data_IF_342515311960
#
_entry.id   IF_342515311960
#
_cell.length_a   1.000
_cell.length_b   1.000
_cell.length_c   1.000
_cell.angle_alpha   90.00
_cell.angle_beta   90.00
_cell.angle_gamma   90.00
#
_symmetry.space_group_name_H-M   'P 1'
#
loop_
_entity.id
_entity.type
_entity.pdbx_description
1 polymer ?
#
# COMPACT_ATOMS: atom_id res chain seq x y z
N UNK A 1 -53.64 -39.21 41.24
CA UNK A 1 -52.74 -40.01 40.25
C UNK A 1 -51.82 -39.19 39.25
N UNK A 2 -50.46 -39.18 39.11
CA UNK A 2 -49.58 -38.33 38.20
C UNK A 2 -50.31 -38.60 36.88
N UNK A 3 -49.77 -37.63 36.06
CA UNK A 3 -49.76 -36.90 34.71
C UNK A 3 -49.34 -36.01 34.58
N UNK A 4 -47.69 -35.00 34.39
CA UNK A 4 -47.16 -34.37 34.28
C UNK A 4 -46.55 -34.35 32.81
N UNK A 5 -47.46 -33.48 31.35
CA UNK A 5 -46.51 -33.46 30.45
C UNK A 5 -45.76 -32.12 30.21
N UNK A 6 -44.48 -32.94 30.06
CA UNK A 6 -43.70 -31.57 29.42
C UNK A 6 -43.41 -31.84 27.86
N UNK A 7 -43.47 -31.20 27.03
CA UNK A 7 -43.04 -31.02 25.69
C UNK A 7 -41.95 -31.04 25.57
N UNK A 8 -40.71 -31.59 25.12
CA UNK A 8 -39.93 -31.49 24.34
C UNK A 8 -39.47 -30.19 23.08
N UNK A 9 -38.34 -29.31 23.90
CA UNK A 9 -38.11 -28.29 22.75
C UNK A 9 -36.77 -28.71 22.10
N UNK A 10 -37.25 -29.32 20.86
CA UNK A 10 -35.93 -29.75 19.87
C UNK A 10 -35.01 -28.76 19.26
N UNK A 11 -33.64 -28.21 20.21
CA UNK A 11 -33.08 -27.25 19.13
C UNK A 11 -32.12 -28.00 18.61
N UNK A 12 -32.56 -27.33 17.01
CA UNK A 12 -31.53 -26.92 15.59
C UNK A 12 -30.78 -26.17 16.04
N UNK A 13 -29.31 -26.75 16.41
CA UNK A 13 -28.17 -26.35 16.05
C UNK A 13 -27.97 -25.64 15.26
N UNK A 14 -27.88 -24.62 14.09
CA UNK A 14 -27.72 -24.22 13.00
C UNK A 14 -25.94 -23.99 12.93
N UNK A 15 -25.42 -25.21 12.66
CA UNK A 15 -23.21 -24.75 12.25
C UNK A 15 -23.50 -24.37 11.01
N UNK A 16 -23.11 -23.16 10.84
CA UNK A 16 -22.70 -22.21 9.94
C UNK A 16 -21.00 -22.37 9.89
N UNK A 17 -21.18 -23.37 8.41
CA UNK A 17 -19.78 -23.66 8.27
C UNK A 17 -19.51 -22.49 7.24
N UNK A 18 -18.39 -21.75 8.03
CA UNK A 18 -17.85 -20.82 7.37
C UNK A 18 -16.81 -21.55 5.91
N UNK A 19 -17.26 -20.92 5.22
CA UNK A 19 -16.41 -21.21 3.60
C UNK A 19 -15.35 -20.47 3.59
N UNK A 20 -14.79 -20.79 4.16
CA UNK A 20 -12.74 -20.14 3.59
C UNK A 20 -12.13 -20.81 2.39
N UNK A 21 -12.52 -19.30 1.81
CA UNK A 21 -11.82 -19.33 0.20
C UNK A 21 -10.68 -19.95 0.66
N UNK A 22 -9.85 -21.29 -0.04
CA UNK A 22 -8.28 -21.30 -0.28
C UNK A 22 -8.29 -20.88 -1.47
N UNK A 23 -7.23 -19.43 -0.73
CA UNK A 23 -6.70 -18.86 -1.83
C UNK A 23 -5.60 -19.06 -2.48
N UNK A 24 -6.15 -20.31 -3.44
CA UNK A 24 -5.19 -20.71 -4.22
C UNK A 24 -4.61 -20.04 -6.03
N UNK A 25 -5.37 -18.78 -6.26
CA UNK A 25 -4.72 -18.38 -7.57
C UNK A 25 -3.61 -17.03 -7.09
N UNK A 26 -3.02 -16.78 -8.38
CA UNK A 26 -1.77 -15.91 -8.41
C UNK A 26 -2.58 -14.90 -8.60
N UNK A 27 -2.16 -13.51 -7.69
CA UNK A 27 -2.87 -12.30 -7.60
C UNK A 27 -1.73 -11.00 -7.08
N UNK A 28 -3.09 -10.04 -7.51
CA UNK A 28 -1.64 -8.74 -7.47
C UNK A 28 -2.06 -8.26 -5.93
N UNK A 29 -0.98 -7.52 -5.18
CA UNK A 29 -0.87 -7.28 -3.76
C UNK A 29 -2.26 -5.77 -3.92
N UNK A 30 -2.45 -5.22 -4.73
CA UNK A 30 -3.01 -4.02 -5.01
C UNK A 30 -3.64 -4.34 -6.16
N UNK A 31 -5.00 -5.08 -6.08
CA UNK A 31 -5.83 -4.99 -7.46
C UNK A 31 -6.81 -4.02 -8.26
N UNK A 32 -6.60 -3.02 -7.76
CA UNK A 32 -7.39 -1.26 -7.96
C UNK A 32 -5.73 -0.29 -7.66
N UNK A 33 -6.03 0.51 -8.38
CA UNK A 33 -4.97 1.73 -8.79
C UNK A 33 -5.69 3.25 -9.43
N UNK A 34 -5.69 3.99 -9.42
CA UNK A 34 -5.22 5.54 -10.28
C UNK A 34 -4.07 5.96 -11.16
N UNK A 35 -4.61 6.26 -11.98
CA UNK A 35 -3.44 6.41 -13.40
C UNK A 35 -2.07 7.18 -13.02
N UNK A 36 -0.63 6.32 -13.12
CA UNK A 36 0.56 7.18 -12.42
C UNK A 36 1.17 6.11 -11.86
N UNK A 37 1.61 6.76 -11.07
CA UNK A 37 2.96 5.13 -10.21
C UNK A 37 2.68 3.91 -9.68
N UNK A 38 2.66 2.73 -10.24
CA UNK A 38 2.46 2.06 -9.63
C UNK A 38 3.45 0.69 -9.37
N UNK A 39 3.36 -0.19 -8.29
CA UNK A 39 4.21 -1.15 -8.27
C UNK A 39 3.24 -2.37 -8.23
N UNK A 40 3.35 -3.27 -9.19
CA UNK A 40 3.14 -4.52 -8.77
C UNK A 40 3.26 -5.81 -8.10
N UNK A 41 3.39 -6.01 -7.01
CA UNK A 41 3.30 -7.33 -6.41
C UNK A 41 2.66 -8.28 -6.54
N UNK A 42 3.34 -9.26 -7.33
CA UNK A 42 2.39 -10.72 -7.87
C UNK A 42 3.09 -11.76 -6.90
N UNK A 43 1.89 -11.96 -5.90
CA UNK A 43 1.61 -13.11 -5.14
C UNK A 43 1.49 -14.69 -5.89
N UNK A 44 2.99 -15.60 -6.01
CA UNK A 44 2.58 -16.73 -5.75
C UNK A 44 2.08 -17.70 -4.84
N UNK A 45 1.06 -18.10 -4.30
CA UNK A 45 0.66 -18.62 -3.57
C UNK A 45 1.19 -19.98 -2.67
N UNK A 46 1.57 -20.73 -3.98
CA UNK A 46 2.14 -21.65 -3.65
C UNK A 46 2.76 -22.48 -4.74
N UNK A 47 3.72 -23.33 -4.80
CA UNK A 47 4.01 -24.26 -5.88
C UNK A 47 3.17 -25.13 -6.80
N UNK A 48 3.57 -25.79 -7.69
CA UNK A 48 2.50 -26.35 -8.87
C UNK A 48 1.94 -27.75 -7.77
N UNK A 49 0.77 -28.15 -8.39
CA UNK A 49 -0.06 -29.18 -8.59
C UNK A 49 0.88 -30.69 -8.19
N UNK A 50 0.76 -31.31 -6.92
CA UNK A 50 1.02 -32.58 -6.70
C UNK A 50 2.71 -31.88 -5.70
N UNK A 51 2.56 -31.16 -5.03
CA UNK A 51 3.21 -30.57 -4.00
C UNK A 51 4.90 -30.29 -4.55
N UNK A 52 4.86 -29.52 -5.93
CA UNK A 52 6.05 -29.34 -7.01
C UNK A 52 6.43 -27.97 -6.76
N UNK A 53 7.94 -27.92 -6.35
CA UNK A 53 8.61 -26.55 -5.85
C UNK A 53 8.49 -25.72 -7.36
N UNK A 54 7.77 -24.69 -6.91
CA UNK A 54 8.36 -23.78 -8.31
C UNK A 54 9.91 -23.08 -8.14
N UNK A 55 10.36 -22.74 -9.70
CA UNK A 55 11.10 -22.63 -9.96
C UNK A 55 11.67 -21.24 -10.97
N UNK A 56 11.00 -21.08 -11.92
CA UNK A 56 10.78 -20.05 -12.47
C UNK A 56 9.50 -19.08 -11.98
N UNK A 57 9.54 -18.34 -12.27
CA UNK A 57 7.74 -17.04 -12.46
C UNK A 57 8.46 -16.59 -13.64
N UNK A 58 7.99 -15.76 -14.81
CA UNK A 58 7.65 -15.19 -16.05
C UNK A 58 6.27 -13.91 -15.42
N UNK A 59 6.76 -13.05 -16.22
CA UNK A 59 5.41 -12.12 -15.63
C UNK A 59 5.77 -11.38 -17.00
N UNK A 60 4.32 -11.34 -17.80
CA UNK A 60 4.19 -10.19 -19.23
C UNK A 60 3.49 -9.10 -18.46
N UNK A 61 4.37 -7.75 -19.20
CA UNK A 61 4.07 -6.54 -18.84
C UNK A 61 3.19 -6.05 -19.65
N UNK A 62 1.38 -5.66 -19.33
CA UNK A 62 0.59 -5.39 -20.17
C UNK A 62 0.92 -4.01 -20.81
N UNK A 63 -0.05 -3.34 -21.96
CA UNK A 63 0.35 -2.25 -22.22
C UNK A 63 -0.22 -1.38 -21.80
N UNK A 64 0.01 -0.06 -21.66
CA UNK A 64 -0.36 0.62 -20.59
C UNK A 64 0.55 0.34 -19.60
N UNK A 65 1.00 -0.09 -18.77
CA UNK A 65 2.53 -0.56 -18.20
C UNK A 65 3.76 -0.21 -18.13
N UNK A 66 4.34 1.05 -18.43
CA UNK A 66 5.51 1.70 -18.71
C UNK A 66 6.49 1.66 -17.69
N UNK A 67 7.94 1.59 -18.56
CA UNK A 67 8.78 2.12 -17.37
C UNK A 67 9.14 1.10 -16.55
N UNK A 68 8.68 -0.15 -16.57
CA UNK A 68 8.64 -1.40 -15.48
C UNK A 68 10.39 -1.54 -15.30
N UNK A 69 10.34 -1.46 -13.89
CA UNK A 69 11.36 -1.76 -12.90
C UNK A 69 11.61 -2.83 -12.53
N UNK A 70 11.99 -4.58 -12.34
CA UNK A 70 11.57 -5.50 -11.65
C UNK A 70 12.09 -5.01 -10.60
N UNK A 71 12.30 -5.79 -9.26
CA UNK A 71 12.99 -6.22 -7.93
C UNK A 71 13.84 -7.51 -7.98
N UNK A 72 14.86 -6.67 -7.77
CA UNK A 72 16.13 -7.83 -7.65
C UNK A 72 15.59 -9.31 -6.24
N UNK A 73 15.69 -10.09 -6.75
CA UNK A 73 15.20 -10.88 -5.43
C UNK A 73 16.24 -11.85 -5.09
N UNK A 74 16.78 -12.19 -3.97
CA UNK A 74 17.62 -13.09 -3.63
C UNK A 74 17.19 -14.33 -3.63
N UNK A 75 17.80 -15.29 -4.47
CA UNK A 75 18.02 -16.60 -4.56
C UNK A 75 17.61 -17.24 -5.56
N UNK A 76 16.68 -15.72 -6.52
CA UNK A 76 16.47 -15.69 -7.54
C UNK A 76 17.34 -14.86 -9.06
N UNK A 77 17.56 -15.50 -10.32
CA UNK A 77 18.12 -15.04 -11.19
C UNK A 77 17.20 -14.65 -11.98
N UNK A 78 17.37 -13.16 -12.26
CA UNK A 78 16.02 -12.11 -12.98
C UNK A 78 16.60 -11.80 -14.24
N UNK A 79 16.18 -11.98 -15.07
CA UNK A 79 16.09 -11.47 -16.19
C UNK A 79 14.75 -10.92 -16.83
N UNK A 80 15.43 -9.95 -17.71
CA UNK A 80 14.45 -9.13 -18.34
C UNK A 80 14.59 -8.88 -20.04
N UNK A 81 13.37 -8.83 -20.62
CA UNK A 81 13.40 -8.63 -21.96
C UNK A 81 12.78 -7.56 -22.91
N UNK A 82 13.36 -6.50 -23.21
CA UNK A 82 13.11 -5.83 -23.86
C UNK A 82 12.14 -5.65 -24.99
N UNK A 83 10.96 -4.80 -25.25
CA UNK A 83 10.41 -4.74 -26.75
C UNK A 83 9.84 -3.33 -27.06
N UNK A 84 9.24 -2.88 -28.09
CA UNK A 84 9.07 -2.14 -28.37
C UNK A 84 7.06 -1.94 -27.74
N UNK A 85 6.63 -0.69 -27.23
CA UNK A 85 5.44 -0.51 -26.48
C UNK A 85 4.42 -0.68 -27.98
N UNK A 86 3.31 -0.56 -27.83
CA UNK A 86 2.38 -0.73 -29.10
C UNK A 86 1.76 0.51 -29.30
N UNK A 87 1.80 1.98 -28.54
CA UNK A 87 2.03 3.07 -29.06
C UNK A 87 3.41 4.05 -28.40
N UNK A 88 3.47 5.18 -28.44
CA UNK A 88 4.67 5.51 -28.29
C UNK A 88 3.67 6.63 -26.77
N UNK A 89 4.34 6.29 -25.70
CA UNK A 89 3.98 6.83 -24.18
C UNK A 89 4.84 8.35 -24.15
N UNK A 90 4.31 9.23 -23.00
CA UNK A 90 5.20 10.04 -22.62
C UNK A 90 5.47 9.53 -20.96
N UNK A 91 6.77 9.65 -20.28
CA UNK A 91 7.15 9.18 -19.04
C UNK A 91 7.65 10.66 -18.79
N UNK A 92 7.57 11.30 -17.90
CA UNK A 92 8.27 12.41 -17.17
C UNK A 92 8.14 13.37 -18.37
N UNK A 93 7.63 13.64 -19.57
CA UNK A 93 7.62 14.68 -20.54
C UNK A 93 8.50 13.76 -21.58
N UNK A 94 8.68 12.68 -21.69
CA UNK A 94 9.68 12.38 -22.63
C UNK A 94 9.11 11.32 -23.18
N UNK A 95 9.38 11.07 -24.54
CA UNK A 95 8.43 9.75 -25.31
C UNK A 95 9.09 8.55 -25.32
N UNK A 96 8.44 7.72 -25.15
CA UNK A 96 9.18 6.36 -24.87
C UNK A 96 8.26 5.46 -25.50
N UNK A 97 9.06 4.87 -26.22
CA UNK A 97 8.47 3.96 -27.23
C UNK A 97 9.06 2.34 -27.09
N UNK A 98 9.65 1.68 -26.28
CA UNK A 98 9.87 0.62 -26.05
C UNK A 98 10.38 0.45 -24.09
N UNK A 99 10.09 -0.53 -23.55
CA UNK A 99 10.73 -0.92 -22.68
C UNK A 99 10.24 -2.45 -22.04
N UNK A 100 10.19 -2.83 -20.52
CA UNK A 100 10.63 -3.94 -20.06
C UNK A 100 8.94 -4.53 -20.43
N UNK A 101 8.99 -5.47 -21.49
CA UNK A 101 7.89 -6.61 -22.09
C UNK A 101 8.04 -7.82 -20.97
N UNK A 102 8.57 -8.60 -20.29
CA UNK A 102 8.81 -10.13 -19.56
C UNK A 102 9.64 -9.46 -18.77
N UNK A 103 9.42 -10.14 -17.32
CA UNK A 103 10.58 -10.11 -16.37
C UNK A 103 9.97 -11.76 -15.83
N UNK A 104 11.55 -12.33 -15.96
CA UNK A 104 11.74 -13.68 -15.21
C UNK A 104 12.54 -14.06 -14.33
N UNK A 105 11.99 -14.16 -12.99
CA UNK A 105 12.75 -14.50 -11.96
C UNK A 105 12.68 -16.17 -12.09
N UNK A 106 14.44 -16.39 -11.91
CA UNK A 106 14.34 -18.44 -12.41
C UNK A 106 15.24 -18.95 -11.27
N UNK A 107 15.65 -20.29 -11.13
CA UNK A 107 16.50 -20.79 -10.10
C UNK A 107 15.70 -20.54 -8.37
N UNK A 108 14.43 -20.28 -8.36
CA UNK A 108 13.88 -20.22 -7.11
C UNK A 108 13.71 -21.90 -6.79
N UNK A 109 13.41 -21.71 -5.47
CA UNK A 109 12.66 -22.91 -4.80
C UNK A 109 11.67 -22.66 -3.61
N UNK A 110 9.99 -22.30 -4.51
CA UNK A 110 8.93 -21.84 -4.14
C UNK A 110 8.52 -23.69 -3.80
N UNK A 111 8.27 -24.14 -2.33
CA UNK A 111 7.28 -25.23 -2.03
C UNK A 111 6.19 -25.00 -1.98
N UNK A 112 5.51 -26.11 -2.14
CA UNK A 112 3.75 -25.65 -1.89
C UNK A 112 3.16 -25.25 -0.61
N UNK A 113 4.37 -25.55 0.65
CA UNK A 113 3.59 -24.76 1.86
C UNK A 113 3.91 -23.24 1.70
N UNK A 114 4.67 -22.80 1.28
CA UNK A 114 4.67 -21.44 1.00
C UNK A 114 4.36 -20.51 0.06
N UNK A 115 4.00 -19.20 0.22
CA UNK A 115 4.12 -18.08 -1.17
C UNK A 115 4.98 -17.90 -1.06
N UNK A 116 5.30 -16.59 -2.58
CA UNK A 116 6.12 -15.72 -2.65
C UNK A 116 5.18 -14.45 -3.71
N UNK A 117 6.34 -13.38 -3.03
CA UNK A 117 6.76 -12.16 -4.23
C UNK A 117 7.23 -11.35 -5.28
N UNK A 118 6.99 -10.94 -5.95
CA UNK A 118 7.57 -10.90 -7.13
C UNK A 118 7.26 -9.43 -7.82
N UNK A 119 8.16 -8.48 -7.27
CA UNK A 119 7.66 -7.09 -7.48
C UNK A 119 7.90 -6.27 -8.73
N UNK A 120 7.07 -5.59 -9.49
CA UNK A 120 7.93 -4.58 -10.78
C UNK A 120 7.01 -3.48 -10.32
N UNK A 121 8.49 -2.15 -10.00
CA UNK A 121 7.73 -1.09 -10.16
C UNK A 121 7.81 0.00 -11.40
N UNK A 122 6.63 0.51 -11.72
CA UNK A 122 6.10 1.47 -13.07
C UNK A 122 5.43 1.85 -13.15
N UNK A 123 4.68 2.31 -14.32
CA UNK A 123 3.42 3.68 -14.39
C UNK A 123 2.65 3.34 -15.44
N UNK A 124 1.04 3.48 -14.59
CA UNK A 124 -0.03 3.05 -15.17
C UNK A 124 -0.09 4.34 -16.33
N UNK A 125 -0.41 4.53 -17.79
CA UNK A 125 -0.05 5.45 -18.49
C UNK A 125 -0.92 5.41 -19.78
N UNK A 126 -1.86 6.50 -19.90
CA UNK A 126 -2.94 6.51 -21.21
C UNK A 126 -3.75 5.61 -20.79
N UNK A 127 -4.32 5.56 -19.13
CA UNK A 127 -5.23 4.22 -18.85
C UNK A 127 -6.70 5.29 -18.17
N UNK A 128 -7.91 3.92 -18.68
CA UNK A 128 -9.14 4.70 -18.59
C UNK A 128 -9.62 4.37 -17.02
N UNK A 129 -10.80 4.59 -16.79
CA UNK A 129 -11.42 4.64 -15.45
C UNK A 129 -12.20 3.56 -16.16
N UNK A 130 -11.90 2.00 -14.80
CA UNK A 130 -12.83 0.72 -15.38
C UNK A 130 -12.18 0.06 -16.34
N UNK A 131 -11.15 0.44 -16.68
CA UNK A 131 -9.75 -0.72 -17.36
C UNK A 131 -9.51 -1.97 -16.44
N UNK A 132 -9.42 -2.49 -17.00
CA UNK A 132 -7.88 -3.96 -16.61
C UNK A 132 -7.42 -3.73 -17.03
N UNK A 133 -5.50 -4.09 -16.15
CA UNK A 133 -4.48 -4.52 -16.72
C UNK A 133 -4.29 -5.66 -16.18
N UNK A 134 -4.44 -6.83 -17.09
CA UNK A 134 -4.02 -7.79 -17.23
C UNK A 134 -2.37 -8.48 -16.87
N UNK A 135 -1.99 -8.82 -15.69
CA UNK A 135 -0.22 -8.90 -15.88
C UNK A 135 -0.47 -10.77 -15.85
N UNK A 136 -0.16 -11.39 -16.82
CA UNK A 136 -0.28 -12.78 -17.18
C UNK A 136 1.56 -13.73 -16.79
N UNK A 137 0.95 -14.48 -16.04
CA UNK A 137 1.63 -15.40 -15.09
C UNK A 137 2.36 -16.53 -15.91
N UNK A 138 3.53 -16.87 -15.91
CA UNK A 138 3.65 -18.33 -16.00
C UNK A 138 4.47 -18.45 -14.61
N UNK A 139 4.24 -20.09 -14.40
CA UNK A 139 4.55 -20.48 -13.16
C UNK A 139 5.46 -22.03 -13.33
N UNK A 140 6.98 -22.34 -13.36
CA UNK A 140 7.27 -23.14 -13.98
C UNK A 140 8.13 -23.74 -12.95
N UNK A 141 7.33 -25.42 -12.95
CA UNK A 141 7.37 -26.46 -11.36
C UNK A 141 8.60 -27.53 -12.41
N UNK A 142 8.85 -28.61 -11.53
CA UNK A 142 9.78 -29.84 -12.03
C UNK A 142 9.21 -30.74 -13.22
N UNK A 143 7.99 -30.41 -12.90
CA UNK A 143 7.34 -31.64 -14.27
C UNK A 143 6.12 -31.01 -14.55
N UNK A 144 5.99 -29.40 -14.80
CA UNK A 144 4.69 -28.93 -15.27
C UNK A 144 4.85 -27.29 -15.02
N UNK A 145 4.04 -26.59 -16.07
CA UNK A 145 3.86 -25.03 -15.17
C UNK A 145 1.98 -25.09 -15.81
N UNK A 146 1.83 -23.61 -14.68
CA UNK A 146 0.55 -23.32 -14.61
C UNK A 146 0.36 -21.96 -15.06
N UNK A 147 -0.18 -21.02 -16.20
CA UNK A 147 -0.23 -20.14 -16.89
C UNK A 147 -1.76 -19.53 -16.11
N UNK A 148 -1.39 -18.45 -15.52
CA UNK A 148 -2.18 -17.58 -14.87
C UNK A 148 -2.62 -17.08 -15.70
N UNK A 149 -3.36 -16.77 -17.02
CA UNK A 149 -3.50 -16.54 -18.23
C UNK A 149 -4.60 -15.88 -18.42
N UNK A 150 -5.60 -16.25 -17.71
CA UNK A 150 -7.33 -16.53 -18.15
C UNK A 150 -8.27 -14.87 -17.96
N UNK A 151 -8.66 -14.19 -18.56
CA UNK A 151 -9.34 -13.17 -18.47
C UNK A 151 -10.88 -13.39 -18.62
N UNK A 152 -11.50 -13.02 -18.16
CA UNK A 152 -13.67 -13.23 -18.11
C UNK A 152 -13.51 -12.49 -19.19
N UNK A 153 -14.53 -13.67 -20.05
CA UNK A 153 -15.46 -13.04 -20.79
C UNK A 153 -16.50 -12.27 -20.48
N UNK A 154 -16.81 -11.08 -21.46
CA UNK A 154 -17.94 -10.35 -20.58
C UNK A 154 -19.49 -11.00 -20.07
N UNK A 155 -19.65 -10.32 -19.20
CA UNK A 155 -20.58 -11.04 -17.95
C UNK A 155 -20.24 -12.39 -17.61
N UNK A 156 -19.27 -13.04 -17.53
CA UNK A 156 -18.65 -14.30 -16.96
C UNK A 156 -18.77 -13.46 -15.50
N UNK A 157 -18.39 -15.23 -14.60
CA UNK A 157 -17.97 -14.79 -13.13
C UNK A 157 -16.63 -14.77 -13.32
N UNK A 158 -15.58 -13.87 -12.68
CA UNK A 158 -14.38 -14.12 -12.86
C UNK A 158 -13.84 -15.16 -11.85
N UNK A 159 -14.82 -15.04 -10.79
CA UNK A 159 -14.30 -16.24 -9.52
C UNK A 159 -14.88 -17.73 -10.28
N UNK A 160 -15.13 -18.01 -11.88
CA UNK A 160 -15.31 -19.39 -12.52
C UNK A 160 -13.96 -19.77 -13.46
N UNK A 161 -13.00 -19.09 -13.47
CA UNK A 161 -11.68 -18.97 -13.74
C UNK A 161 -10.98 -19.94 -13.19
N UNK A 162 -10.54 -21.01 -13.68
CA UNK A 162 -9.69 -21.96 -12.86
C UNK A 162 -7.56 -21.46 -12.97
N UNK A 163 -7.44 -20.48 -13.28
CA UNK A 163 -6.30 -20.12 -13.49
C UNK A 163 -6.33 -18.11 -13.89
N UNK A 164 -6.89 -17.60 -13.36
CA UNK A 164 -6.99 -16.24 -13.82
C UNK A 164 -5.93 -15.75 -14.09
N UNK A 165 -5.81 -14.86 -14.67
CA UNK A 165 -4.66 -13.52 -15.03
C UNK A 165 -4.55 -12.74 -14.08
N UNK A 166 -3.22 -12.46 -12.93
CA UNK A 166 -3.62 -11.23 -11.78
C UNK A 166 -4.08 -10.02 -13.09
N UNK A 167 -4.93 -9.15 -11.69
CA UNK A 167 -5.31 -7.50 -12.74
C UNK A 167 -5.21 -6.62 -11.76
N UNK A 168 -5.15 -5.26 -12.37
CA UNK A 168 -5.33 -3.88 -11.48
C UNK A 168 -6.54 -3.70 -12.05
N UNK A 169 -7.26 -2.89 -11.62
CA UNK A 169 -8.76 -2.11 -12.17
C UNK A 169 -8.26 -0.85 -12.02
N UNK A 170 -8.58 -0.11 -13.46
CA UNK A 170 -7.92 1.48 -13.40
C UNK A 170 -9.25 1.85 -11.93
N UNK A 171 -8.98 2.67 -11.26
CA UNK A 171 -9.66 3.71 -10.54
C UNK A 171 -9.67 5.02 -11.38
N UNK A 172 -10.69 5.96 -11.15
CA UNK A 172 -11.02 7.08 -11.82
C UNK A 172 -9.54 8.24 -11.48
N UNK A 173 -8.63 8.83 -12.40
CA UNK A 173 -7.91 9.78 -12.28
C UNK A 173 -8.19 10.67 -11.46
N UNK A 174 -7.76 10.80 -10.39
CA UNK A 174 -8.06 12.55 -10.24
C UNK A 174 -8.49 13.49 -10.64
N UNK A 175 -9.36 14.16 -11.03
CA UNK A 175 -8.98 15.47 -12.15
C UNK A 175 -8.13 15.91 -11.75
N UNK A 176 -7.48 16.56 -12.36
CA UNK A 176 -6.07 17.27 -11.96
C UNK A 176 -6.82 18.62 -12.02
N UNK A 177 -7.47 19.31 -11.11
CA UNK A 177 -6.88 20.36 -10.65
C UNK A 177 -5.76 19.76 -9.56
N UNK A 178 -4.94 20.69 -8.90
CA UNK A 178 -4.01 19.84 -7.75
C UNK A 178 -4.72 20.33 -6.83
N UNK A 179 -5.71 19.27 -6.23
CA UNK A 179 -6.34 19.64 -5.08
C UNK A 179 -6.87 17.97 -4.41
N UNK A 180 -5.78 17.21 -4.07
CA UNK A 180 -6.35 15.91 -3.50
C UNK A 180 -7.56 15.94 -3.06
N UNK A 181 -8.47 15.32 -3.30
CA UNK A 181 -9.48 15.24 -2.46
C UNK A 181 -10.62 14.24 -2.39
N UNK A 182 -10.42 12.58 -2.07
CA UNK A 182 -11.30 11.41 -1.57
C UNK A 182 -11.74 10.93 -2.90
N UNK A 183 -11.54 9.25 -2.37
CA UNK A 183 -12.30 8.26 -0.90
C UNK A 183 -11.71 7.20 -1.11
N UNK A 184 -11.46 5.87 -0.38
CA UNK A 184 -11.53 5.72 0.48
C UNK A 184 -11.36 4.98 1.66
N UNK A 185 -9.98 4.94 1.93
CA UNK A 185 -9.44 4.68 3.45
C UNK A 185 -10.44 5.96 4.20
N UNK A 186 -10.45 5.75 5.85
CA UNK A 186 -10.80 7.30 6.53
C UNK A 186 -9.45 8.02 6.29
N UNK A 187 -9.22 8.56 5.17
CA UNK A 187 -8.30 9.98 4.97
C UNK A 187 -9.09 10.94 5.90
N UNK A 188 -8.31 11.54 6.61
CA UNK A 188 -8.89 12.68 7.53
C UNK A 188 -9.54 13.87 6.60
N UNK A 189 -10.16 13.95 6.36
CA UNK A 189 -10.79 15.43 5.74
C UNK A 189 -9.83 16.75 5.97
N UNK A 190 -9.15 17.59 5.06
CA UNK A 190 -8.19 18.57 5.21
C UNK A 190 -8.99 19.19 6.47
N UNK A 191 -7.83 19.19 7.62
CA UNK A 191 -7.81 20.38 8.84
C UNK A 191 -7.67 21.72 8.66
N UNK A 192 -8.41 22.48 8.67
CA UNK A 192 -7.88 24.46 8.39
C UNK A 192 -7.68 24.56 9.71
N UNK A 193 -6.97 25.50 9.85
CA UNK A 193 -6.43 26.34 11.03
C UNK A 193 -6.14 27.66 10.18
N UNK A 194 -6.86 28.46 10.75
CA UNK A 194 -6.57 30.14 9.48
C UNK A 194 -6.26 29.83 8.14
N UNK A 195 -5.70 29.95 7.49
CA UNK A 195 -5.01 30.19 6.56
C UNK A 195 -4.33 28.79 6.08
N UNK A 196 -3.72 28.33 6.71
CA UNK A 196 -3.43 26.41 6.57
C UNK A 196 -4.40 25.39 6.56
N UNK A 197 -3.87 24.80 5.61
CA UNK A 197 -4.63 23.64 5.21
C UNK A 197 -3.59 22.31 5.22
N UNK A 198 -3.97 20.90 6.32
CA UNK A 198 -3.06 20.53 6.83
C UNK A 198 -4.32 19.16 6.32
N UNK A 199 -3.15 18.30 5.34
CA UNK A 199 -4.00 17.29 4.44
C UNK A 199 -3.25 16.02 4.95
N UNK A 200 -3.43 15.10 3.89
CA UNK A 200 -2.57 13.19 3.90
C UNK A 200 -2.10 12.90 5.43
N UNK A 201 -2.38 13.25 6.58
CA UNK A 201 -2.18 12.66 7.81
C UNK A 201 -2.10 11.18 7.92
N UNK A 202 -1.16 10.71 8.05
CA UNK A 202 -0.74 9.17 9.09
C UNK A 202 0.17 9.65 9.45
N UNK A 203 -0.10 7.69 10.40
CA UNK A 203 1.44 7.47 11.32
C UNK A 203 1.55 6.49 10.87
N UNK A 204 2.87 6.04 10.97
CA UNK A 204 3.56 4.59 10.56
C UNK A 204 3.10 3.46 11.77
N UNK A 205 2.54 2.35 11.72
CA UNK A 205 2.49 1.21 12.16
C UNK A 205 3.34 0.79 13.09
N UNK A 206 3.76 0.51 14.50
CA UNK A 206 5.17 0.33 15.29
C UNK A 206 4.97 -1.33 15.61
N UNK A 207 6.72 -1.56 15.42
CA UNK A 207 6.63 -3.10 15.88
C UNK A 207 6.27 -3.02 17.35
N UNK A 208 6.03 -4.12 17.60
CA UNK A 208 6.12 -4.40 19.54
C UNK A 208 7.16 -3.85 19.66
N UNK A 209 6.78 -3.14 21.37
CA UNK A 209 8.59 -3.01 21.95
C UNK A 209 9.15 -1.67 21.16
N UNK A 210 8.83 -0.95 20.28
CA UNK A 210 9.29 -0.02 19.89
C UNK A 210 8.78 1.26 20.40
N UNK A 211 9.85 2.37 21.20
CA UNK A 211 9.71 2.93 21.92
C UNK A 211 9.13 4.73 21.19
N UNK A 212 9.28 4.81 20.08
CA UNK A 212 9.42 5.84 19.16
C UNK A 212 8.40 5.38 17.73
N UNK A 213 7.40 6.44 17.50
CA UNK A 213 6.30 6.33 16.29
C UNK A 213 6.36 7.40 15.64
N UNK A 214 6.67 7.35 14.06
CA UNK A 214 6.63 8.60 13.28
C UNK A 214 5.41 8.78 12.86
N UNK A 215 4.82 10.20 12.35
CA UNK A 215 4.17 10.63 11.57
C UNK A 215 3.71 11.30 10.34
N UNK A 216 3.42 11.66 9.16
CA UNK A 216 3.64 12.42 8.11
C UNK A 216 2.30 13.03 7.41
N UNK A 217 2.07 14.19 7.48
CA UNK A 217 1.19 14.42 6.70
C UNK A 217 1.76 16.16 5.51
N UNK A 218 0.95 16.92 5.04
CA UNK A 218 1.46 17.75 4.34
C UNK A 218 0.53 19.36 4.72
N UNK A 219 1.70 20.38 4.61
CA UNK A 219 0.92 21.70 5.31
C UNK A 219 1.25 22.53 4.07
N UNK A 220 -0.73 23.04 3.55
CA UNK A 220 -0.39 24.01 2.50
C UNK A 220 -0.69 25.27 3.22
N UNK A 221 0.11 26.54 3.15
CA UNK A 221 -0.57 27.68 3.88
C UNK A 221 -0.64 28.66 2.51
N UNK A 222 -2.22 29.23 2.44
CA UNK A 222 -2.30 29.53 1.64
C UNK A 222 -3.03 31.04 1.85
N UNK A 223 -2.28 31.44 3.09
CA UNK A 223 -2.03 32.75 3.45
C UNK A 223 -1.19 33.88 2.99
N UNK A 224 -0.90 35.01 3.61
CA UNK A 224 0.24 35.86 3.28
C UNK A 224 1.64 36.15 4.23
N UNK A 225 1.48 35.23 5.22
CA UNK A 225 2.36 35.64 5.61
C UNK A 225 2.68 34.29 6.47
N UNK A 226 4.16 33.93 6.60
CA UNK A 226 4.66 32.74 7.01
C UNK A 226 4.35 32.21 8.54
N UNK A 227 4.15 30.75 8.73
CA UNK A 227 3.55 30.32 9.96
C UNK A 227 4.67 29.61 10.62
N UNK A 228 4.72 29.07 11.25
CA UNK A 228 5.86 27.90 12.03
C UNK A 228 5.07 26.90 12.92
N UNK A 229 5.25 25.57 12.36
CA UNK A 229 4.62 24.41 13.51
C UNK A 229 6.09 24.11 14.35
N UNK A 230 5.71 24.76 15.52
CA UNK A 230 6.64 24.56 16.49
C UNK A 230 6.77 23.41 17.40
N UNK A 231 5.77 22.32 17.40
CA UNK A 231 5.53 21.32 18.12
C UNK A 231 4.47 20.78 17.95
N UNK A 232 4.04 19.73 18.64
CA UNK A 232 3.21 18.58 18.41
C UNK A 232 2.78 18.30 19.83
N UNK A 233 1.94 17.74 20.33
CA UNK A 233 1.10 16.85 21.87
C UNK A 233 0.58 15.92 21.52
N UNK A 234 0.57 14.64 21.63
CA UNK A 234 -0.54 13.37 21.77
C UNK A 234 -0.64 12.79 23.22
N UNK A 235 -1.81 12.44 24.31
CA UNK A 235 -1.57 11.52 25.21
C UNK A 235 -1.13 10.51 24.53
N UNK A 236 -0.80 9.69 23.64
CA UNK A 236 -0.17 8.22 23.46
C UNK A 236 1.21 8.35 23.51
N UNK A 237 1.93 9.47 23.71
CA UNK A 237 3.37 9.77 23.38
C UNK A 237 3.67 10.91 25.16
N UNK A 238 4.98 10.74 25.30
CA UNK A 238 5.50 11.39 26.02
C UNK A 238 6.13 13.01 25.82
N UNK A 239 6.77 12.41 24.22
CA UNK A 239 7.06 13.88 23.52
C UNK A 239 6.70 13.74 22.23
N UNK A 240 6.57 14.99 21.65
CA UNK A 240 5.95 14.71 20.23
C UNK A 240 6.96 16.34 20.06
N UNK A 241 7.61 15.52 18.77
CA UNK A 241 8.64 16.82 18.03
C UNK A 241 8.75 16.96 16.48
N UNK A 242 8.83 17.94 15.79
CA UNK A 242 9.41 18.01 14.37
C UNK A 242 10.89 17.59 14.28
N UNK A 243 10.95 16.75 13.76
CA UNK A 243 12.33 16.11 13.36
C UNK A 243 12.80 16.34 11.63
N UNK A 244 13.94 15.91 11.30
CA UNK A 244 14.67 16.49 9.85
C UNK A 244 15.72 14.87 10.02
N UNK A 245 15.57 14.64 8.31
CA UNK A 245 16.61 13.56 8.26
C UNK A 245 17.97 13.81 7.64
N UNK A 246 18.95 14.28 8.08
CA UNK A 246 20.36 14.46 7.65
C UNK A 246 21.17 14.07 7.20
N UNK A 247 22.11 14.00 6.45
CA UNK A 247 23.18 12.94 6.08
C UNK A 247 24.50 14.07 6.99
N UNK A 248 24.81 12.85 7.76
CA UNK A 248 26.03 13.69 8.63
C UNK A 248 27.26 12.63 8.68
N UNK A 249 28.01 12.82 8.46
CA UNK A 249 29.71 11.72 8.14
C UNK A 249 29.13 10.85 7.18
N UNK A 250 28.85 10.58 6.34
CA UNK A 250 27.86 9.24 5.31
C UNK A 250 27.46 8.83 6.19
N UNK A 251 26.95 9.39 7.05
CA UNK A 251 24.93 8.41 8.07
C UNK A 251 23.92 9.01 7.96
N UNK A 252 22.96 8.95 8.12
CA UNK A 252 21.75 9.60 7.78
C UNK A 252 21.67 9.33 9.22
N UNK A 253 20.96 10.93 9.92
CA UNK A 253 21.07 11.22 11.50
C UNK A 253 19.40 11.97 11.13
N UNK A 254 18.58 11.30 12.60
CA UNK A 254 17.41 12.28 12.56
C UNK A 254 17.50 13.16 13.77
N UNK A 255 17.61 14.10 13.60
CA UNK A 255 17.28 15.67 14.58
C UNK A 255 16.04 16.41 14.82
N UNK A 256 16.12 16.66 15.83
CA UNK A 256 14.80 17.73 16.37
C UNK A 256 14.98 19.04 14.80
N UNK A 257 14.41 19.57 14.39
CA UNK A 257 14.40 20.84 13.92
C UNK A 257 13.82 22.36 15.17
N UNK A 258 14.78 22.54 15.67
CA UNK A 258 15.27 24.06 16.88
C UNK A 258 14.61 25.01 16.18
N UNK A 259 13.67 25.42 17.04
CA UNK A 259 12.74 26.59 16.70
C UNK A 259 11.21 26.71 15.78
N UNK A 260 11.32 25.22 15.12
CA UNK A 260 9.99 24.80 14.29
C UNK A 260 10.09 25.10 12.63
N UNK A 261 9.30 24.62 12.31
CA UNK A 261 9.36 24.11 10.81
C UNK A 261 8.57 25.23 10.03
N UNK A 262 9.05 26.05 9.65
CA UNK A 262 8.64 27.16 8.87
C UNK A 262 8.05 26.89 7.76
N UNK A 263 6.43 27.17 7.13
CA UNK A 263 5.93 27.34 6.47
C UNK A 263 5.40 28.68 5.37
N UNK A 264 5.98 29.16 4.58
CA UNK A 264 6.37 30.02 4.07
C UNK A 264 4.72 30.64 3.60
N UNK A 265 4.32 31.34 3.08
CA UNK A 265 3.38 32.05 2.47
C UNK A 265 3.14 31.57 0.97
N UNK A 266 2.28 30.92 0.69
CA UNK A 266 1.84 30.47 -0.53
C UNK A 266 2.15 29.25 -0.82
N UNK A 267 3.26 28.66 0.07
CA UNK A 267 3.71 27.63 0.13
C UNK A 267 3.43 26.09 0.84
N UNK A 268 3.31 25.24 0.13
CA UNK A 268 3.61 23.40 0.93
C UNK A 268 4.49 23.05 1.03
N UNK A 269 4.42 22.65 2.40
CA UNK A 269 5.53 21.76 3.29
C UNK A 269 5.58 20.26 3.38
N UNK A 270 6.24 19.27 2.60
CA UNK A 270 5.35 18.18 2.53
C UNK A 270 6.43 17.32 3.89
N UNK A 271 5.91 16.72 5.06
CA UNK A 271 6.63 15.70 6.38
C UNK A 271 6.04 14.42 5.30
N UNK A 272 7.11 13.42 5.45
CA UNK A 272 7.39 12.45 4.38
C UNK A 272 8.38 11.42 4.85
N UNK A 273 8.39 10.37 4.73
CA UNK A 273 9.15 9.16 5.20
C UNK A 273 10.74 9.78 4.46
N UNK A 274 11.61 9.65 4.83
CA UNK A 274 13.01 10.10 4.55
C UNK A 274 13.22 12.05 4.81
N UNK A 275 12.62 12.95 4.96
CA UNK A 275 12.12 14.44 5.08
C UNK A 275 12.00 14.57 6.62
N UNK A 276 11.15 15.84 6.58
CA UNK A 276 10.47 15.90 7.75
C UNK A 276 9.70 15.23 8.40
N UNK A 277 9.45 15.01 9.78
CA UNK A 277 8.22 14.55 10.33
C UNK A 277 7.74 14.65 11.62
N UNK A 278 7.01 14.14 11.94
CA UNK A 278 6.12 14.03 13.47
C UNK A 278 6.92 12.80 14.27
N UNK A 279 7.74 13.04 15.02
CA UNK A 279 8.35 12.18 15.88
C UNK A 279 7.74 11.91 17.26
N UNK A 280 7.10 10.54 17.71
CA UNK A 280 6.77 10.57 19.21
C UNK A 280 7.71 9.62 19.89
N UNK A 281 8.04 9.99 21.15
CA UNK A 281 8.77 9.64 21.69
C UNK A 281 8.31 8.81 23.12
N UNK A 282 8.78 7.98 23.57
CA UNK A 282 7.72 7.40 24.33
C UNK A 282 6.27 7.03 24.76
N UNK A 283 6.29 6.62 23.60
CA UNK A 283 5.13 6.45 23.07
C UNK A 283 4.36 4.97 24.03
N UNK A 284 3.74 4.94 24.62
CA UNK A 284 2.85 4.70 25.88
C UNK A 284 2.10 3.07 25.04
N UNK A 285 1.23 2.99 23.99
CA UNK A 285 0.75 2.38 23.60
C UNK A 285 1.32 1.88 21.94
N UNK A 286 1.65 1.10 21.40
CA UNK A 286 2.11 1.01 19.85
C UNK A 286 1.27 1.73 19.33
N UNK A 287 1.30 2.19 17.82
CA UNK A 287 0.22 2.52 16.92
C UNK A 287 0.43 1.27 16.01
N UNK A 288 -0.95 0.83 16.43
CA UNK A 288 -1.50 -0.36 15.42
C UNK A 288 -1.96 0.08 14.11
N UNK A 289 -2.05 -0.53 12.81
CA UNK A 289 -2.45 -0.51 11.74
C UNK A 289 -4.07 -0.15 11.97
N UNK A 290 -4.47 0.30 10.93
CA UNK A 290 -5.90 0.29 11.66
C UNK A 290 -6.87 1.34 12.56
N UNK A 291 -5.86 1.46 13.25
CA UNK A 291 -6.12 2.78 14.67
C UNK A 291 -6.03 4.16 14.03
N UNK A 292 -5.97 5.55 15.05
CA UNK A 292 -6.52 6.30 14.68
C UNK A 292 -5.48 6.84 15.87
N UNK A 293 -4.06 7.59 15.95
CA UNK A 293 -3.56 8.64 17.09
C UNK A 293 -4.05 10.02 16.88
N UNK A 294 -4.67 10.42 18.35
CA UNK A 294 -4.70 11.72 18.78
C UNK A 294 -3.49 12.82 18.41
N UNK A 295 -3.66 13.76 17.50
CA UNK A 295 -2.64 14.51 18.02
C UNK A 295 -2.93 15.94 17.66
N UNK A 296 -2.39 16.64 18.33
CA UNK A 296 -2.18 18.27 18.63
C UNK A 296 -1.17 18.88 17.83
N UNK A 297 -1.24 19.15 16.87
CA UNK A 297 -0.19 20.13 16.08
C UNK A 297 -0.11 21.32 16.65
N UNK A 298 1.10 22.54 16.90
CA UNK A 298 1.02 23.99 17.44
C UNK A 298 1.94 24.37 16.56
N UNK A 299 1.32 25.37 15.98
CA UNK A 299 1.52 26.63 15.02
C UNK A 299 1.79 28.27 16.33
N UNK A 300 3.26 28.78 15.17
CA UNK A 300 2.94 30.07 16.19
C UNK A 300 1.91 30.81 16.05
N UNK A 301 1.43 30.99 14.55
CA UNK A 301 0.11 32.07 14.54
C UNK A 301 -0.98 31.20 14.55
N UNK A 302 -1.27 30.20 13.68
CA UNK A 302 -2.69 29.90 13.87
C UNK A 302 -2.72 28.85 14.94
N UNK A 303 -2.25 28.51 15.76
CA UNK A 303 -2.31 28.19 17.21
C UNK A 303 -2.37 26.87 17.06
N UNK A 304 -3.43 26.13 18.14
CA UNK A 304 -3.59 24.33 18.41
C UNK A 304 -4.43 23.82 17.37
N UNK A 305 -3.88 22.77 16.94
CA UNK A 305 -4.81 22.36 16.10
C UNK A 305 -4.95 20.85 16.32
N UNK A 306 -5.61 19.93 16.46
CA UNK A 306 -6.37 18.84 17.36
C UNK A 306 -7.04 17.89 15.56
N UNK A 307 -6.14 16.75 15.71
CA UNK A 307 -6.18 15.89 14.59
C UNK A 307 -6.44 14.66 15.21
N UNK A 308 -7.41 13.40 14.32
CA UNK A 308 -7.35 12.44 14.36
C UNK A 308 -6.14 11.46 13.02
N UNK A 309 -4.76 11.03 13.30
CA UNK A 309 -3.92 10.71 12.32
C UNK A 309 -3.57 8.62 12.29
N UNK A 310 -4.71 8.32 11.06
CA UNK A 310 -5.02 7.21 10.57
C UNK A 310 -3.51 5.99 10.79
N UNK A 311 -3.45 5.39 11.42
CA UNK A 311 -2.05 4.37 11.26
C UNK A 311 -1.99 3.81 10.16
N UNK A 312 -1.06 3.73 9.37
CA UNK A 312 -0.61 2.33 7.72
C UNK A 312 0.18 2.23 8.11
N UNK A 313 0.05 0.82 7.14
CA UNK A 313 1.02 -0.28 7.74
C UNK A 313 3.19 0.36 7.69
N UNK A 314 3.41 -0.70 8.13
CA UNK A 314 5.11 -0.17 8.82
C UNK A 314 5.94 0.00 7.63
N UNK A 315 5.26 -0.06 6.20
CA UNK A 315 6.49 -0.61 4.81
C UNK A 315 5.85 1.07 4.35
N UNK A 316 5.24 2.28 5.03
CA UNK A 316 5.51 3.31 4.12
C UNK A 316 4.77 3.41 2.74
N UNK A 317 4.23 2.61 1.88
CA UNK A 317 3.44 2.27 0.95
C UNK A 317 1.96 2.10 1.74
N UNK A 318 0.88 2.71 1.10
CA UNK A 318 -0.51 2.27 1.46
C UNK A 318 -0.66 1.19 1.32
N UNK A 319 -0.34 0.19 2.78
CA UNK A 319 -0.90 -1.05 2.77
C UNK A 319 -1.66 -0.95 4.54
N UNK A 320 -2.55 -1.51 4.76
CA UNK A 320 -3.57 -2.93 4.66
C UNK A 320 -2.77 -4.28 4.79
N UNK A 321 -2.48 -3.95 6.02
CA UNK A 321 -2.30 -5.27 5.96
C UNK A 321 -2.40 -5.77 7.42
N UNK A 322 -3.91 -5.91 7.77
CA UNK A 322 -4.48 -6.73 8.46
C UNK A 322 -4.06 -8.14 8.33
N UNK A 323 -3.35 -8.46 9.59
CA UNK A 323 -2.84 -9.89 10.01
C UNK A 323 -3.74 -9.79 11.43
N UNK A 324 -4.63 -10.96 11.12
CA UNK A 324 -5.67 -12.05 12.48
C UNK A 324 -5.03 -12.98 12.31
N UNK A 325 -3.91 -13.39 13.84
CA UNK A 325 -3.79 -14.91 13.71
C UNK A 325 -5.19 -15.33 14.87
N UNK A 326 -5.18 -16.38 14.74
CA UNK A 326 -5.56 -17.13 15.78
C UNK A 326 -5.95 -18.86 15.40
N UNK A 327 -5.28 -19.52 15.19
CA UNK A 327 -5.17 -20.37 16.36
C UNK A 327 -6.46 -21.61 16.69
N UNK A 328 -6.52 -22.52 16.26
CA UNK A 328 -7.49 -23.11 17.06
C UNK A 328 -6.98 -24.68 16.16
#
# INVERSE_FOLDING_TARGET
>A
MRRILFPFAAACALSAASIVAAHAHATLEKSEAAPGSYKAVLKIPHGCDGGQATHTVRLEIPEGYIGAKPMPKAGWELAVEKGDYAKTYKLHGEEVKSGVMVVTWSGGNLPDDFYDEFAVSGTLADVEEGQQLFFKATQVCDKGEVAWNEEPAAGQNPHSLEHPAPAVTILAASAGGHDHAGHGGHEAAPVKAGDLEISGAWARAMLPGQPTGGAYLTIANKGKAADKLVGATSPNAGKVEVHTMEVKDDVMVMRSVEGGLEIPAGETVELKPGGFHVMFMGVKEAFKEGATVPVTLEFEHAGKVDMQVPVKAANGGDDHSGHEHSDH
#
